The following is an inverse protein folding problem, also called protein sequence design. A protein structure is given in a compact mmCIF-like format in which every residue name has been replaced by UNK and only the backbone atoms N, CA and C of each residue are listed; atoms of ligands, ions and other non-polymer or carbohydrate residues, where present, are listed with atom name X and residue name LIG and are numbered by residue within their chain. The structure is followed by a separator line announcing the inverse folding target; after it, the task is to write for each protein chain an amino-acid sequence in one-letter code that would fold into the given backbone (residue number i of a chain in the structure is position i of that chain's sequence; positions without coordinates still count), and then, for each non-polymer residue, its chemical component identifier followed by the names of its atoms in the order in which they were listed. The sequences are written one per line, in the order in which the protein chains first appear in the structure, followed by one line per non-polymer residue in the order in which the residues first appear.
data_IF_525684320195
#
_entry.id   IF_525684320195
#
_cell.length_a   1.000
_cell.length_b   1.000
_cell.length_c   1.000
_cell.angle_alpha   90.00
_cell.angle_beta   90.00
_cell.angle_gamma   90.00
#
_symmetry.space_group_name_H-M   'P 1'
#
loop_
_entity.id
_entity.type
_entity.pdbx_description
1 polymer ?
#
# COMPACT_ATOMS: atom_id res chain seq x y z
N UNK A 1 -27.14 -71.50 -43.56
CA UNK A 1 -27.32 -70.86 -42.48
C UNK A 1 -26.16 -70.46 -41.74
N UNK A 2 -25.24 -69.70 -42.06
CA UNK A 2 -23.68 -69.75 -42.13
C UNK A 2 -23.57 -67.70 -41.67
N UNK A 3 -24.45 -66.86 -42.71
CA UNK A 3 -23.94 -65.67 -42.93
C UNK A 3 -24.89 -64.85 -41.76
N UNK A 4 -25.46 -65.46 -40.98
CA UNK A 4 -26.24 -64.49 -40.15
C UNK A 4 -25.27 -64.15 -38.79
N UNK A 5 -24.90 -65.40 -38.51
CA UNK A 5 -23.75 -65.20 -37.32
C UNK A 5 -22.42 -64.72 -37.30
N UNK A 6 -22.16 -64.04 -38.18
CA UNK A 6 -20.78 -63.44 -38.43
C UNK A 6 -21.38 -61.76 -38.23
N UNK A 7 -22.52 -61.86 -39.06
CA UNK A 7 -23.22 -60.53 -38.45
C UNK A 7 -23.29 -59.79 -37.58
N UNK A 8 -23.47 -60.64 -36.49
CA UNK A 8 -24.10 -60.43 -34.75
C UNK A 8 -22.95 -60.23 -34.24
N UNK A 9 -21.49 -60.93 -34.62
CA UNK A 9 -20.64 -61.07 -34.00
C UNK A 9 -19.26 -59.70 -33.88
N UNK A 10 -19.53 -58.82 -35.50
CA UNK A 10 -19.04 -57.97 -35.58
C UNK A 10 -20.13 -56.76 -35.02
N UNK A 11 -21.25 -56.79 -35.12
CA UNK A 11 -22.08 -55.54 -34.39
C UNK A 11 -21.62 -55.61 -32.60
N UNK A 12 -21.46 -56.62 -32.04
CA UNK A 12 -20.53 -56.43 -30.97
C UNK A 12 -19.58 -55.86 -30.43
N UNK A 13 -18.48 -56.15 -31.10
CA UNK A 13 -17.06 -56.05 -31.10
C UNK A 13 -17.06 -54.53 -31.93
N UNK A 14 -17.84 -53.96 -32.81
CA UNK A 14 -17.81 -52.53 -32.73
C UNK A 14 -18.50 -51.69 -31.78
N UNK A 15 -19.60 -52.00 -30.93
CA UNK A 15 -20.00 -51.59 -29.98
C UNK A 15 -19.55 -51.21 -28.54
N UNK A 16 -18.45 -52.31 -28.72
CA UNK A 16 -17.87 -52.44 -27.20
C UNK A 16 -16.39 -51.50 -27.52
N UNK A 17 -15.97 -51.59 -28.89
CA UNK A 17 -15.37 -50.79 -29.34
C UNK A 17 -15.70 -48.98 -29.30
N UNK A 18 -16.55 -48.64 -29.78
CA UNK A 18 -17.49 -47.45 -29.20
C UNK A 18 -17.44 -47.06 -27.88
N UNK A 19 -17.42 -47.55 -26.91
CA UNK A 19 -18.00 -47.47 -25.48
C UNK A 19 -16.77 -47.00 -25.26
N UNK A 20 -15.86 -48.20 -25.36
CA UNK A 20 -14.10 -48.22 -25.15
C UNK A 20 -13.77 -46.65 -25.78
N UNK A 21 -14.00 -46.17 -26.88
CA UNK A 21 -13.42 -44.76 -26.91
C UNK A 21 -14.18 -43.77 -26.67
N UNK A 22 -14.96 -43.91 -25.99
CA UNK A 22 -15.88 -42.73 -25.42
C UNK A 22 -15.38 -42.68 -23.69
N UNK A 23 -15.21 -43.80 -22.88
CA UNK A 23 -14.67 -44.37 -21.83
C UNK A 23 -13.48 -43.56 -21.49
N UNK A 24 -12.55 -43.75 -23.12
CA UNK A 24 -11.36 -43.15 -22.84
C UNK A 24 -11.30 -41.36 -23.35
N UNK A 25 -12.46 -40.75 -24.16
CA UNK A 25 -12.17 -39.66 -24.45
C UNK A 25 -12.76 -38.96 -23.11
N UNK A 26 -13.78 -39.33 -22.41
CA UNK A 26 -14.31 -38.96 -20.86
C UNK A 26 -13.29 -38.81 -20.07
N UNK A 27 -12.10 -39.53 -19.73
CA UNK A 27 -11.47 -39.85 -18.97
C UNK A 27 -10.10 -38.76 -19.10
N UNK A 28 -10.31 -38.66 -20.25
CA UNK A 28 -9.12 -37.74 -21.09
C UNK A 28 -9.09 -36.14 -20.76
N UNK A 29 -10.59 -35.78 -21.14
CA UNK A 29 -11.09 -34.47 -20.83
C UNK A 29 -11.37 -34.42 -19.41
N UNK A 30 -12.16 -35.23 -18.55
CA UNK A 30 -11.58 -35.05 -17.03
C UNK A 30 -10.34 -34.85 -16.35
N UNK A 31 -9.11 -35.46 -17.30
CA UNK A 31 -7.21 -35.44 -16.90
C UNK A 31 -7.49 -33.84 -16.91
N UNK A 32 -7.66 -33.34 -18.22
CA UNK A 32 -7.35 -31.99 -18.54
C UNK A 32 -7.92 -31.04 -18.35
N UNK A 33 -9.18 -31.07 -17.61
CA UNK A 33 -9.86 -30.40 -16.66
C UNK A 33 -9.38 -30.02 -15.43
N UNK A 34 -9.07 -31.21 -14.44
CA UNK A 34 -8.50 -31.23 -13.41
C UNK A 34 -7.32 -30.47 -13.79
N UNK A 35 -6.17 -30.66 -14.69
CA UNK A 35 -4.78 -29.92 -15.14
C UNK A 35 -5.29 -28.83 -15.17
N UNK A 36 -5.99 -28.06 -15.55
CA UNK A 36 -6.67 -26.51 -16.06
C UNK A 36 -7.21 -26.02 -14.98
N UNK A 37 -7.87 -26.71 -14.24
CA UNK A 37 -8.13 -26.31 -12.48
C UNK A 37 -7.22 -25.75 -12.32
N UNK A 38 -6.00 -27.12 -11.45
CA UNK A 38 -4.86 -26.81 -10.98
C UNK A 38 -3.53 -25.98 -11.27
N UNK A 39 -3.68 -25.58 -12.67
CA UNK A 39 -2.77 -24.19 -13.38
C UNK A 39 -2.90 -23.07 -12.82
N UNK A 40 -4.82 -22.83 -13.11
CA UNK A 40 -5.49 -21.86 -12.55
C UNK A 40 -5.64 -21.36 -11.11
N UNK A 41 -5.60 -22.35 -10.37
CA UNK A 41 -5.30 -22.24 -8.47
C UNK A 41 -3.79 -21.68 -8.38
N UNK A 42 -2.87 -22.08 -9.15
CA UNK A 42 -1.64 -22.36 -9.41
C UNK A 42 -1.14 -20.72 -9.53
N UNK A 43 -1.53 -20.10 -10.65
CA UNK A 43 -1.79 -18.79 -11.23
C UNK A 43 -2.04 -17.79 -10.31
N UNK A 44 -3.79 -17.82 -9.43
CA UNK A 44 -4.46 -17.19 -9.06
C UNK A 44 -3.53 -16.96 -7.62
N UNK A 45 -3.26 -18.30 -6.91
CA UNK A 45 -2.52 -18.34 -5.82
C UNK A 45 -1.10 -17.31 -5.81
N UNK A 46 -0.24 -17.37 -6.89
CA UNK A 46 0.85 -16.06 -7.01
C UNK A 46 0.44 -15.17 -7.65
N UNK A 47 -0.49 -14.85 -8.03
CA UNK A 47 -0.77 -13.33 -7.92
C UNK A 47 -1.13 -12.43 -6.55
N UNK A 48 -1.76 -13.74 -5.65
CA UNK A 48 -2.14 -12.96 -4.31
C UNK A 48 -0.81 -13.06 -3.26
N UNK A 49 0.28 -13.98 -3.96
CA UNK A 49 1.21 -13.91 -2.85
C UNK A 49 1.98 -12.89 -3.04
N UNK A 50 2.32 -12.59 -4.56
CA UNK A 50 3.02 -11.27 -5.32
C UNK A 50 2.54 -9.83 -4.66
N UNK A 51 1.26 -9.72 -4.69
CA UNK A 51 0.41 -8.40 -4.29
C UNK A 51 0.59 -8.50 -2.71
N UNK A 52 0.97 -9.62 -1.69
CA UNK A 52 1.02 -9.24 -0.53
C UNK A 52 2.25 -8.77 -0.75
N UNK A 53 2.88 -9.56 -0.88
CA UNK A 53 4.79 -9.03 -0.73
C UNK A 53 5.26 -8.39 -1.03
N UNK A 54 5.00 -7.39 -2.28
CA UNK A 54 4.45 -5.68 -3.15
C UNK A 54 3.84 -4.74 -1.88
N UNK A 55 3.04 -5.06 -1.44
CA UNK A 55 2.49 -4.11 -0.80
C UNK A 55 3.63 -3.80 0.80
N UNK A 56 3.52 -5.44 0.98
CA UNK A 56 5.00 -5.20 2.54
C UNK A 56 6.19 -4.86 1.75
N UNK A 57 6.59 -4.73 0.91
CA UNK A 57 7.99 -4.41 0.75
C UNK A 57 8.11 -2.50 0.66
N UNK A 58 6.43 -2.11 -0.17
CA UNK A 58 6.38 -1.00 -0.20
C UNK A 58 6.19 -0.52 0.89
N UNK A 59 5.41 -0.91 2.46
CA UNK A 59 5.48 -0.84 3.95
C UNK A 59 6.52 0.03 4.26
N UNK A 60 7.53 -1.39 4.14
CA UNK A 60 8.88 -1.75 4.64
C UNK A 60 9.90 0.27 3.87
N UNK A 61 9.52 -0.22 2.81
CA UNK A 61 10.31 1.60 2.13
C UNK A 61 10.06 2.64 2.86
N UNK A 62 8.37 2.68 2.81
CA UNK A 62 7.63 3.83 3.14
C UNK A 62 8.55 4.17 4.76
N UNK A 63 8.42 2.74 5.54
CA UNK A 63 8.85 3.28 6.99
C UNK A 63 10.61 3.54 7.09
N UNK A 64 11.27 3.00 6.25
CA UNK A 64 12.66 3.50 6.36
C UNK A 64 12.69 5.02 5.94
N UNK A 65 12.07 5.27 4.76
CA UNK A 65 12.16 6.78 4.81
C UNK A 65 11.38 7.88 5.26
N UNK A 66 10.54 6.84 6.37
CA UNK A 66 9.96 8.22 7.24
C UNK A 66 11.24 7.97 8.53
N UNK A 67 11.83 7.04 8.70
CA UNK A 67 12.60 6.92 9.55
C UNK A 67 13.82 7.86 9.90
N UNK A 68 14.69 7.78 8.03
CA UNK A 68 15.44 8.72 7.91
C UNK A 68 15.28 10.13 7.44
N UNK A 69 13.79 10.75 7.68
CA UNK A 69 13.11 11.84 7.45
C UNK A 69 13.54 12.39 8.99
N UNK A 70 13.08 11.66 10.05
CA UNK A 70 12.74 12.00 11.26
C UNK A 70 13.97 12.19 12.21
N UNK A 71 15.59 11.63 11.52
CA UNK A 71 16.58 11.75 11.85
C UNK A 71 17.35 12.82 11.43
N UNK A 72 16.52 13.55 10.50
CA UNK A 72 17.31 14.89 9.70
C UNK A 72 16.26 16.08 10.61
N UNK A 73 15.42 15.87 11.81
CA UNK A 73 14.49 16.69 12.59
C UNK A 73 15.55 17.22 13.33
N UNK A 74 15.30 18.34 13.62
CA UNK A 74 16.28 19.57 14.59
C UNK A 74 14.91 19.15 15.89
N UNK A 75 15.03 18.45 17.07
CA UNK A 75 14.51 18.34 17.99
C UNK A 75 14.22 20.16 18.54
N UNK A 76 14.97 20.20 18.70
CA UNK A 76 14.86 21.76 19.52
C UNK A 76 14.33 22.69 19.01
N UNK A 77 14.20 22.76 17.28
CA UNK A 77 13.27 24.01 16.44
C UNK A 77 12.26 23.00 16.41
N UNK A 78 11.99 22.07 16.03
CA UNK A 78 10.80 21.28 15.99
C UNK A 78 9.93 21.78 17.11
N UNK A 79 10.42 21.36 18.46
CA UNK A 79 9.78 21.92 19.83
C UNK A 79 9.72 23.73 19.64
N UNK A 80 9.95 24.25 19.46
CA UNK A 80 9.85 25.82 19.24
C UNK A 80 8.96 26.55 18.11
N UNK A 81 8.75 25.47 17.13
CA UNK A 81 7.34 25.99 16.12
C UNK A 81 5.86 25.43 16.69
N UNK A 82 5.13 26.44 17.52
CA UNK A 82 3.74 25.89 17.43
C UNK A 82 2.83 27.33 17.60
N UNK A 83 3.04 27.71 16.73
CA UNK A 83 2.46 28.63 16.25
C UNK A 83 1.83 29.26 14.87
N UNK A 84 1.07 29.51 14.52
CA UNK A 84 0.44 30.03 12.90
C UNK A 84 1.09 30.93 12.31
N UNK A 85 1.65 32.01 12.88
CA UNK A 85 2.41 33.07 12.71
C UNK A 85 4.04 32.72 12.71
N UNK A 86 4.82 31.24 12.89
CA UNK A 86 5.75 30.93 12.67
C UNK A 86 6.04 30.07 11.08
N UNK A 87 4.73 30.11 10.30
CA UNK A 87 4.59 29.22 9.59
C UNK A 87 5.58 30.18 8.13
N UNK A 88 6.09 29.87 7.27
CA UNK A 88 7.13 30.53 6.31
C UNK A 88 8.22 31.35 7.10
N UNK A 89 8.33 31.40 8.17
CA UNK A 89 9.31 32.60 9.04
C UNK A 89 10.74 31.96 9.06
N UNK A 90 11.63 32.47 9.32
CA UNK A 90 13.09 32.44 9.32
C UNK A 90 13.16 31.27 10.05
N UNK A 91 12.62 30.47 11.52
CA UNK A 91 13.01 29.39 12.04
C UNK A 91 12.08 28.01 11.60
N UNK A 92 11.20 28.45 10.76
CA UNK A 92 10.59 27.47 10.16
C UNK A 92 10.85 27.03 9.28
N UNK A 93 11.77 27.65 8.02
CA UNK A 93 12.07 27.52 6.83
C UNK A 93 13.64 27.01 7.21
N UNK A 94 14.45 27.34 8.18
CA UNK A 94 15.68 26.33 8.32
C UNK A 94 15.16 25.28 9.09
N UNK A 95 14.23 25.14 9.87
CA UNK A 95 13.72 23.94 10.51
C UNK A 95 13.49 22.34 9.49
N UNK A 96 12.19 23.22 8.18
CA UNK A 96 12.27 22.79 7.41
C UNK A 96 12.56 22.42 5.99
N UNK A 97 13.96 22.44 5.75
CA UNK A 97 14.73 22.66 4.82
C UNK A 97 15.30 21.27 4.92
N UNK A 98 15.42 20.46 5.83
CA UNK A 98 16.03 18.85 5.47
C UNK A 98 14.76 17.96 4.96
N UNK A 99 13.86 18.34 5.23
CA UNK A 99 12.55 17.47 4.65
C UNK A 99 11.85 18.05 3.07
N UNK A 100 12.42 19.18 2.61
CA UNK A 100 12.62 19.90 1.49
C UNK A 100 13.39 19.45 0.28
N UNK A 101 14.41 19.35 1.04
CA UNK A 101 15.29 18.57 0.13
C UNK A 101 15.42 17.34 0.44
N UNK A 102 14.80 15.97 0.89
CA UNK A 102 14.37 14.86 1.08
C UNK A 102 13.19 14.52 -0.01
N UNK A 103 12.03 14.78 0.40
CA UNK A 103 11.17 15.40 -0.75
C UNK A 103 11.20 15.11 -1.82
N UNK A 104 12.16 16.54 -2.59
CA UNK A 104 13.04 16.86 -3.71
C UNK A 104 14.03 15.71 -4.14
N UNK A 105 14.43 14.66 -3.76
CA UNK A 105 15.36 13.81 -3.63
C UNK A 105 14.89 12.70 -4.01
N UNK A 106 13.61 12.25 -3.79
CA UNK A 106 12.60 11.28 -3.61
C UNK A 106 11.76 10.92 -4.34
N UNK A 107 11.41 10.66 -5.87
CA UNK A 107 10.43 11.09 -7.00
C UNK A 107 8.67 10.99 -6.49
N UNK A 108 9.00 9.57 -5.85
CA UNK A 108 7.58 9.22 -5.37
C UNK A 108 6.77 9.60 -4.03
N UNK A 109 7.38 10.69 -3.92
CA UNK A 109 7.01 10.98 -2.44
C UNK A 109 6.56 12.60 -2.29
N UNK A 110 4.94 12.56 -2.55
CA UNK A 110 4.46 13.90 -2.52
C UNK A 110 4.63 14.67 -1.41
N UNK A 111 4.48 14.01 -0.11
CA UNK A 111 4.11 15.14 1.07
C UNK A 111 5.22 14.39 1.82
N UNK A 112 6.10 15.58 2.63
CA UNK A 112 7.01 15.01 3.90
C UNK A 112 6.34 15.86 4.90
N UNK A 113 6.00 15.79 5.77
CA UNK A 113 5.46 16.44 7.28
C UNK A 113 5.78 15.89 8.82
N UNK A 114 5.93 16.81 9.43
CA UNK A 114 6.04 16.59 10.62
C UNK A 114 4.60 16.46 11.91
N UNK A 115 4.08 16.10 12.51
CA UNK A 115 3.07 16.14 13.70
C UNK A 115 2.89 16.35 15.01
N UNK A 116 2.85 15.97 15.93
CA UNK A 116 2.33 16.13 17.03
C UNK A 116 1.17 15.77 17.83
N UNK A 117 1.23 15.13 18.89
CA UNK A 117 0.04 14.70 19.45
C UNK A 117 -0.39 15.79 20.68
N UNK A 118 -1.68 16.65 20.50
CA UNK A 118 -1.76 17.59 21.21
C UNK A 118 -3.17 17.47 21.82
N UNK A 119 -2.90 17.02 23.16
CA UNK A 119 -4.23 16.12 24.03
C UNK A 119 -4.11 14.85 22.92
N UNK A 120 -5.52 14.95 22.35
CA UNK A 120 -6.48 13.98 21.60
C UNK A 120 -6.17 14.56 20.17
N UNK A 121 -5.43 15.85 19.67
CA UNK A 121 -5.87 16.27 17.84
C UNK A 121 -4.34 16.23 17.61
N UNK A 122 -3.92 15.62 16.39
CA UNK A 122 -2.86 15.63 15.75
C UNK A 122 -3.13 17.17 15.35
N UNK A 123 -1.65 17.53 15.37
CA UNK A 123 -1.54 18.79 14.46
C UNK A 123 -0.05 18.57 14.01
N UNK A 124 -0.36 19.50 13.16
CA UNK A 124 0.80 19.91 11.71
C UNK A 124 1.96 20.88 12.73
N UNK A 125 3.22 20.31 12.48
CA UNK A 125 4.16 21.45 12.80
C UNK A 125 5.16 21.86 11.87
N UNK A 126 5.98 21.15 10.81
CA UNK A 126 6.58 21.39 9.59
C UNK A 126 6.05 20.64 8.81
N UNK A 127 5.81 21.07 7.89
CA UNK A 127 5.35 20.40 6.05
C UNK A 127 5.82 21.24 4.86
N UNK A 128 6.57 20.15 4.18
CA UNK A 128 7.92 20.66 3.07
C UNK A 128 6.92 20.95 1.94
N UNK A 129 5.57 21.12 2.13
CA UNK A 129 5.06 21.70 0.64
C UNK A 129 5.36 22.82 0.40
N UNK A 130 5.42 22.97 -1.22
CA UNK A 130 5.60 24.39 -2.01
C UNK A 130 4.37 25.29 -1.10
N UNK A 131 4.11 26.37 -0.71
CA UNK A 131 3.19 27.56 -0.61
C UNK A 131 1.97 27.50 -2.30
N UNK A 132 0.68 26.98 -2.05
CA UNK A 132 -0.36 27.58 -2.90
C UNK A 132 -1.18 26.17 -3.35
N UNK A 133 -2.00 26.23 -4.02
CA UNK A 133 -2.42 24.96 -4.84
C UNK A 133 -2.33 24.82 -6.04
N UNK A 134 -1.36 23.88 -6.35
CA UNK A 134 -0.46 23.50 -7.27
C UNK A 134 -1.15 22.38 -7.94
N UNK A 135 -2.12 21.67 -7.97
CA UNK A 135 -2.97 20.68 -8.49
C UNK A 135 -4.14 20.88 -8.63
N UNK A 136 -4.53 22.76 -8.35
CA UNK A 136 -5.94 23.39 -8.36
C UNK A 136 -7.07 22.61 -8.17
N UNK A 137 -6.86 21.59 -6.62
CA UNK A 137 -8.14 21.38 -6.52
C UNK A 137 -8.84 22.02 -5.40
N UNK A 138 -8.83 22.82 -5.14
CA UNK A 138 -8.69 24.29 -3.97
C UNK A 138 -8.63 24.57 -2.88
N UNK A 139 -7.75 23.18 -2.11
CA UNK A 139 -7.22 23.29 -1.48
C UNK A 139 -5.78 23.79 -1.18
N UNK A 140 -5.03 24.57 -0.67
CA UNK A 140 -3.82 24.44 -0.06
C UNK A 140 -2.96 23.70 -0.19
N UNK A 141 -1.63 22.87 -0.64
CA UNK A 141 -1.15 21.68 -0.47
C UNK A 141 -0.30 22.12 0.84
N UNK A 142 0.38 23.18 1.52
CA UNK A 142 0.93 23.43 2.46
C UNK A 142 0.08 23.45 4.06
N UNK A 143 0.46 22.41 4.69
CA UNK A 143 -0.45 22.37 5.82
C UNK A 143 0.06 23.62 6.45
N UNK A 144 -0.86 24.36 7.44
CA UNK A 144 -0.47 25.61 8.08
C UNK A 144 0.02 24.63 9.23
N UNK A 145 0.97 25.42 10.35
CA UNK A 145 1.86 25.23 11.42
C UNK A 145 0.62 25.52 12.66
N UNK A 146 0.73 24.40 13.36
CA UNK A 146 -0.33 23.92 14.57
C UNK A 146 -2.01 23.64 14.18
N UNK A 147 -2.13 23.36 12.59
CA UNK A 147 -3.38 23.46 12.00
C UNK A 147 -3.53 21.82 12.55
N UNK A 148 -5.03 21.42 12.60
CA UNK A 148 -5.41 19.85 12.77
C UNK A 148 -5.31 18.68 11.71
N UNK A 149 -4.83 17.70 12.15
CA UNK A 149 -4.96 17.21 10.85
C UNK A 149 -6.32 15.91 11.24
N UNK A 150 -7.22 15.89 10.71
CA UNK A 150 -8.03 15.21 11.26
C UNK A 150 -8.71 14.16 10.41
N UNK A 151 -8.70 14.13 9.18
CA UNK A 151 -8.52 12.30 8.48
C UNK A 151 -6.90 11.93 8.42
N UNK A 152 -6.93 11.76 9.37
CA UNK A 152 -5.58 10.91 9.08
C UNK A 152 -5.34 9.39 9.30
N UNK A 153 -4.71 8.34 8.99
CA UNK A 153 -4.68 7.36 9.17
C UNK A 153 -4.28 6.86 10.47
N UNK A 154 -4.86 6.34 11.34
CA UNK A 154 -5.13 5.92 12.38
C UNK A 154 -3.19 5.08 13.02
N UNK A 155 -2.42 5.14 11.95
CA UNK A 155 -1.22 4.19 11.65
C UNK A 155 -0.61 5.37 12.42
N UNK A 156 -0.82 6.95 11.97
CA UNK A 156 0.11 8.12 12.29
C UNK A 156 0.14 7.97 14.15
N UNK A 157 -0.83 7.64 14.80
CA UNK A 157 -0.97 7.57 16.56
C UNK A 157 0.05 6.62 16.72
N UNK A 158 0.94 5.39 16.18
CA UNK A 158 1.45 4.73 16.82
C UNK A 158 2.65 5.03 17.23
N UNK A 159 3.40 6.14 15.67
CA UNK A 159 4.95 6.89 15.33
C UNK A 159 4.57 7.75 16.39
N UNK A 160 3.29 8.68 16.86
CA UNK A 160 3.59 9.75 17.62
C UNK A 160 3.34 9.28 19.24
N UNK A 161 3.15 8.10 19.51
CA UNK A 161 2.87 7.26 20.60
C UNK A 161 1.71 7.66 21.70
N UNK A 162 2.01 7.68 23.16
CA UNK A 162 1.09 8.28 24.44
C UNK A 162 1.83 10.09 24.61
N UNK A 163 2.91 10.26 24.32
CA UNK A 163 3.42 11.42 24.98
C UNK A 163 4.40 11.52 25.62
N UNK A 164 4.47 9.90 26.21
CA UNK A 164 5.39 9.77 27.35
C UNK A 164 6.31 9.21 26.66
N UNK A 165 5.80 7.51 26.17
CA UNK A 165 6.70 7.18 25.40
C UNK A 165 6.66 7.16 24.15
N UNK A 166 7.91 6.88 23.33
CA UNK A 166 8.38 6.93 21.96
C UNK A 166 7.53 6.13 21.26
N UNK A 167 6.72 6.42 20.04
CA UNK A 167 6.07 5.60 19.31
C UNK A 167 6.87 4.37 18.67
N UNK A 168 6.55 4.09 17.88
CA UNK A 168 7.10 3.01 17.11
C UNK A 168 7.06 3.40 14.80
N UNK A 169 7.83 3.30 14.36
CA UNK A 169 7.62 3.43 13.23
C UNK A 169 6.69 2.33 12.84
N UNK A 170 5.73 3.31 11.78
CA UNK A 170 4.36 2.33 11.22
C UNK A 170 4.28 2.92 9.82
N UNK A 171 3.59 1.88 9.00
CA UNK A 171 2.77 2.57 7.64
C UNK A 171 1.60 2.38 7.62
N UNK A 172 0.95 3.06 6.54
CA UNK A 172 -0.88 2.86 5.95
C UNK A 172 -1.00 1.98 5.73
N UNK A 173 -1.81 0.22 6.13
CA UNK A 173 -1.98 -0.96 5.35
C UNK A 173 -2.86 -1.17 4.20
N UNK A 174 -3.49 0.12 3.82
CA UNK A 174 -4.53 0.19 2.74
C UNK A 174 -4.38 1.73 2.25
N UNK A 175 -4.42 2.26 1.11
CA UNK A 175 -4.73 3.32 0.77
C UNK A 175 -5.97 4.16 1.81
N UNK A 176 -5.84 5.42 2.13
CA UNK A 176 -6.46 6.11 2.76
C UNK A 176 -6.51 7.66 2.36
N UNK A 177 -8.10 8.53 2.55
CA UNK A 177 -8.42 9.63 2.00
C UNK A 177 -8.22 10.59 2.84
N UNK A 178 -7.56 11.42 2.70
CA UNK A 178 -7.29 13.28 3.53
C UNK A 178 -8.24 14.35 2.58
N UNK A 179 -7.62 15.55 3.16
CA UNK A 179 -7.95 16.83 2.57
C UNK A 179 -7.53 16.92 1.35
N UNK A 180 -5.70 16.59 1.15
CA UNK A 180 -4.77 16.44 0.21
C UNK A 180 -5.03 15.57 -0.94
N UNK A 181 -5.18 14.62 -0.93
CA UNK A 181 -5.85 13.16 -1.63
C UNK A 181 -5.82 11.79 -1.08
N UNK A 182 -5.54 10.93 -1.48
CA UNK A 182 -5.37 9.34 -1.94
C UNK A 182 -3.91 8.99 -1.43
N UNK A 183 -3.60 8.10 -0.44
CA UNK A 183 -2.34 8.07 0.12
C UNK A 183 -2.18 6.75 0.58
N UNK A 184 -0.97 6.08 0.60
CA UNK A 184 0.15 4.97 1.93
C UNK A 184 0.72 6.22 1.95
N UNK A 185 1.02 6.13 3.49
CA UNK A 185 1.91 7.25 4.19
C UNK A 185 3.11 5.94 5.27
N UNK A 186 4.06 6.52 5.44
CA UNK A 186 4.68 6.02 6.22
C UNK A 186 4.91 7.09 7.50
N UNK A 187 5.03 6.38 9.32
CA UNK A 187 5.26 7.62 9.94
C UNK A 187 6.33 6.66 10.60
N UNK A 188 7.38 7.60 11.30
CA UNK A 188 8.18 7.39 12.72
C UNK A 188 8.29 8.42 14.00
N UNK A 189 8.31 7.92 14.82
CA UNK A 189 8.85 8.91 15.89
C UNK A 189 10.06 9.90 15.70
N UNK A 190 10.43 11.02 16.16
CA UNK A 190 11.04 12.27 16.49
C UNK A 190 11.59 11.75 17.79
N UNK A 191 13.12 11.35 17.34
CA UNK A 191 13.77 11.15 19.06
C UNK A 191 14.91 11.91 19.36
#
# INVERSE_FOLDING_TARGET
MTHAAASATDSFANDDLVKDRRRAALESIVVAAVATCALGAGIAGMWVASDVALRDNYRHYLIGLAQAAAQQVDTSMHAGIRDASQLNGPEYRKAVEPLRRLRAAVADVEYVYTAVLDGSTVRFVLDAADPGDHDNDGVEDQAGVWEAYEDYDPAILAALGDGTTPGSAEASKEPYRDAWGSFISGWAPIL
#
